data_IF_124487217791
#
_entry.id   IF_124487217791
#
_cell.length_a   1.000
_cell.length_b   1.000
_cell.length_c   1.000
_cell.angle_alpha   90.00
_cell.angle_beta   90.00
_cell.angle_gamma   90.00
#
_symmetry.space_group_name_H-M   'P 1'
#
loop_
_entity.id
_entity.type
_entity.pdbx_description
1 polymer ?
#
# COMPACT_ATOMS: atom_id res chain seq x y z
N UNK A 1 -13.17 -9.57 -29.08
CA UNK A 1 -11.76 -9.34 -29.28
C UNK A 1 -11.69 -8.87 -27.56
N UNK A 2 -10.33 -9.67 -27.04
CA UNK A 2 -9.95 -9.68 -25.66
C UNK A 2 -9.48 -8.63 -26.23
N UNK A 3 -9.74 -7.55 -25.08
CA UNK A 3 -8.90 -6.13 -24.69
C UNK A 3 -7.63 -6.61 -23.69
N UNK A 4 -6.50 -7.28 -24.43
CA UNK A 4 -4.84 -6.81 -23.42
C UNK A 4 -4.48 -5.94 -23.18
N UNK A 5 -5.05 -5.57 -21.81
CA UNK A 5 -4.27 -4.45 -21.30
C UNK A 5 -2.53 -4.40 -20.54
N UNK A 6 -1.53 -3.68 -20.88
CA UNK A 6 -0.55 -3.89 -20.67
C UNK A 6 -0.61 -3.15 -18.91
N UNK A 7 -0.34 -3.62 -17.71
CA UNK A 7 -0.42 -3.40 -16.39
C UNK A 7 1.13 -3.75 -15.81
N UNK A 8 1.19 -2.92 -15.07
CA UNK A 8 2.79 -3.22 -14.23
C UNK A 8 1.89 -3.74 -12.82
N UNK A 9 2.70 -4.78 -12.78
CA UNK A 9 2.32 -6.13 -11.51
C UNK A 9 3.91 -6.26 -11.19
N UNK A 10 3.63 -6.95 -9.35
CA UNK A 10 4.63 -7.67 -8.96
C UNK A 10 4.32 -8.97 -8.86
N UNK A 11 5.35 -9.87 -9.16
CA UNK A 11 5.26 -11.30 -9.36
C UNK A 11 6.05 -12.40 -8.57
N UNK A 12 5.24 -12.86 -7.57
CA UNK A 12 6.15 -13.56 -6.12
C UNK A 12 6.20 -15.08 -6.65
N UNK A 13 7.52 -15.15 -7.38
CA UNK A 13 7.21 -17.50 -7.41
C UNK A 13 7.83 -17.90 -5.84
N UNK A 14 7.44 -19.11 -5.46
CA UNK A 14 7.87 -19.57 -4.28
C UNK A 14 7.31 -20.96 -4.43
N UNK A 15 9.15 -21.60 -4.49
CA UNK A 15 9.26 -23.07 -4.32
C UNK A 15 9.85 -23.77 -3.20
N UNK A 16 9.39 -25.10 -3.24
CA UNK A 16 10.16 -25.91 -2.07
C UNK A 16 11.31 -26.39 -2.55
N UNK A 17 12.51 -25.86 -1.71
CA UNK A 17 13.54 -26.56 -2.18
C UNK A 17 13.81 -28.16 -1.70
N UNK A 18 14.14 -28.91 -2.74
CA UNK A 18 14.60 -30.64 -2.32
C UNK A 18 12.88 -31.55 -2.34
N UNK A 19 12.47 -30.27 -3.17
CA UNK A 19 10.93 -31.32 -2.87
C UNK A 19 10.99 -33.13 -3.25
N UNK A 20 12.07 -33.07 -4.34
CA UNK A 20 12.36 -34.79 -4.68
C UNK A 20 12.77 -35.27 -3.94
N UNK A 21 13.90 -34.97 -3.08
CA UNK A 21 14.47 -35.77 -2.01
C UNK A 21 13.41 -36.16 -0.88
N UNK A 22 12.29 -34.91 -0.66
CA UNK A 22 10.81 -34.95 0.48
C UNK A 22 10.02 -36.10 -0.13
N UNK A 23 10.04 -36.16 -1.47
CA UNK A 23 9.38 -37.30 -1.92
C UNK A 23 9.83 -38.85 -2.02
N UNK A 24 11.15 -38.51 -1.50
CA UNK A 24 12.26 -39.97 -1.55
C UNK A 24 11.87 -40.73 -0.35
N UNK A 25 11.84 -39.57 0.57
CA UNK A 25 11.81 -39.43 2.67
C UNK A 25 10.33 -40.04 2.58
N UNK A 26 9.35 -39.43 2.42
CA UNK A 26 8.20 -39.30 2.42
C UNK A 26 6.75 -40.19 1.64
N UNK A 27 6.27 -41.13 2.51
CA UNK A 27 5.21 -41.71 1.93
C UNK A 27 3.67 -41.04 0.74
N UNK A 28 3.48 -41.17 0.00
CA UNK A 28 2.60 -40.14 -0.87
C UNK A 28 1.61 -39.28 -0.07
N UNK A 29 1.15 -39.96 1.01
CA UNK A 29 -0.15 -39.57 1.66
C UNK A 29 0.16 -38.41 2.77
N UNK A 30 1.78 -38.46 3.40
CA UNK A 30 2.22 -37.32 4.09
C UNK A 30 2.57 -36.50 3.40
N UNK A 31 3.46 -36.80 2.51
CA UNK A 31 3.80 -35.34 1.48
C UNK A 31 2.59 -34.78 0.70
N UNK A 32 1.29 -35.38 0.29
CA UNK A 32 0.28 -34.84 -0.02
C UNK A 32 0.09 -33.73 1.35
N UNK A 33 -0.16 -34.14 2.35
CA UNK A 33 -0.41 -33.38 3.60
C UNK A 33 0.56 -32.41 3.71
N UNK A 34 1.41 -32.76 3.71
CA UNK A 34 2.74 -31.71 3.58
C UNK A 34 2.46 -29.80 2.43
N UNK A 35 2.52 -30.84 1.71
CA UNK A 35 2.16 -30.02 0.53
C UNK A 35 0.86 -29.14 0.55
N UNK A 36 -0.08 -29.75 0.99
CA UNK A 36 -1.29 -28.98 0.92
C UNK A 36 -1.36 -27.99 2.39
N UNK A 37 -0.97 -28.38 3.01
CA UNK A 37 -0.77 -26.95 4.34
C UNK A 37 0.30 -26.29 3.71
N UNK A 38 0.82 -26.19 3.43
CA UNK A 38 2.47 -25.24 2.40
C UNK A 38 0.93 -24.35 1.41
N UNK A 39 0.32 -24.92 0.70
CA UNK A 39 -0.56 -24.51 -0.20
C UNK A 39 -1.56 -23.39 0.35
N UNK A 40 -1.82 -23.65 1.59
CA UNK A 40 -2.81 -23.28 1.97
C UNK A 40 -2.25 -22.23 3.13
N UNK A 41 -0.95 -22.25 3.53
CA UNK A 41 -0.28 -21.25 4.26
C UNK A 41 -0.17 -19.69 2.99
N UNK A 42 0.51 -20.12 1.89
CA UNK A 42 0.84 -19.62 0.99
C UNK A 42 -0.37 -18.68 0.45
N UNK A 43 -1.38 -19.18 -0.04
CA UNK A 43 -2.65 -18.96 -0.83
C UNK A 43 -3.23 -17.63 0.62
N UNK A 44 -2.89 -17.74 1.81
CA UNK A 44 -3.78 -17.21 2.96
C UNK A 44 -2.91 -15.65 3.12
N UNK A 45 -1.61 -16.05 3.48
CA UNK A 45 -0.36 -14.89 3.11
C UNK A 45 -0.63 -14.01 1.80
N UNK A 46 -0.63 -14.98 1.03
CA UNK A 46 -0.56 -13.86 -0.49
C UNK A 46 -2.02 -12.68 -0.57
N UNK A 47 -3.05 -13.72 -0.02
CA UNK A 47 -4.24 -12.72 -0.42
C UNK A 47 -4.45 -11.73 0.74
N UNK A 48 -4.06 -12.21 2.34
CA UNK A 48 -3.97 -11.31 3.24
C UNK A 48 -3.29 -9.86 2.36
N UNK A 49 -1.73 -9.69 2.02
CA UNK A 49 -1.12 -8.59 1.19
C UNK A 49 -1.59 -8.46 -0.12
N UNK A 50 -3.16 -8.57 -0.36
CA UNK A 50 -4.35 -8.10 -1.56
C UNK A 50 -3.26 -9.07 -2.82
N UNK A 51 -2.50 -10.25 -2.80
CA UNK A 51 -2.19 -10.87 -4.05
C UNK A 51 -3.03 -11.71 -4.39
N UNK A 52 -3.12 -11.97 -5.63
CA UNK A 52 -3.92 -12.97 -6.17
C UNK A 52 -3.05 -14.53 -6.66
N UNK A 53 -3.35 -15.48 -5.74
CA UNK A 53 -2.73 -16.86 -6.59
C UNK A 53 -3.24 -17.37 -7.86
N UNK A 54 -1.95 -17.07 -8.82
CA UNK A 54 -2.88 -17.37 -10.35
C UNK A 54 -2.72 -19.01 -10.34
N UNK A 55 -1.67 -19.26 -9.70
CA UNK A 55 -1.58 -21.18 -10.32
C UNK A 55 -0.68 -21.67 -9.41
N UNK A 56 -0.87 -23.25 -8.85
CA UNK A 56 0.21 -23.41 -8.72
C UNK A 56 0.68 -24.46 -9.63
N UNK A 57 2.05 -25.12 -9.50
CA UNK A 57 2.93 -25.66 -10.21
C UNK A 57 4.30 -26.64 -9.86
N UNK A 58 3.23 -27.88 -10.01
CA UNK A 58 3.97 -28.67 -8.96
C UNK A 58 4.10 -28.27 -7.66
N UNK A 59 5.44 -28.06 -7.34
CA UNK A 59 5.83 -27.74 -5.81
C UNK A 59 5.26 -26.01 -5.47
N UNK A 60 5.36 -25.41 -6.68
CA UNK A 60 5.62 -23.93 -7.10
C UNK A 60 4.26 -23.41 -6.99
N UNK A 61 4.43 -22.04 -5.86
CA UNK A 61 3.13 -20.90 -6.11
C UNK A 61 3.53 -20.17 -6.92
N UNK A 62 3.03 -19.45 -7.80
CA UNK A 62 2.89 -18.14 -8.52
C UNK A 62 1.61 -17.33 -7.80
N UNK A 63 2.38 -16.23 -7.21
CA UNK A 63 0.77 -14.81 -7.24
C UNK A 63 1.01 -13.55 -7.44
N UNK A 64 0.79 -12.56 -8.20
CA UNK A 64 0.65 -11.69 -8.82
C UNK A 64 -0.66 -10.30 -7.83
N UNK A 65 0.66 -9.37 -7.52
CA UNK A 65 0.03 -8.43 -6.97
C UNK A 65 0.02 -7.02 -8.46
N UNK A 66 -1.19 -6.34 -8.34
CA UNK A 66 -1.88 -5.42 -9.28
C UNK A 66 -2.28 -6.24 -10.26
N UNK A 67 -3.39 -6.75 -9.77
CA UNK A 67 -4.57 -7.46 -10.71
C UNK A 67 -5.56 -7.93 -9.36
N UNK A 68 -6.71 -7.42 -9.98
CA UNK A 68 -7.37 -7.06 -11.00
C UNK A 68 -7.29 -5.00 -10.59
N UNK A 69 -6.70 -5.20 -10.01
CA UNK A 69 -6.68 -3.42 -9.40
C UNK A 69 -5.04 -3.26 -9.25
N UNK A 70 -4.55 -2.24 -9.62
CA UNK A 70 -3.31 -2.02 -9.34
C UNK A 70 -3.37 -0.88 -7.94
N UNK A 71 -1.96 -1.50 -7.26
CA UNK A 71 -2.12 -0.42 -6.16
C UNK A 71 -0.61 0.42 -6.08
N UNK A 72 -0.28 1.43 -5.49
CA UNK A 72 1.09 2.08 -5.66
C UNK A 72 2.28 1.22 -4.60
N UNK A 73 2.03 0.96 -3.69
CA UNK A 73 2.60 -0.30 -3.08
C UNK A 73 2.63 -1.62 -3.31
N UNK A 74 2.09 -2.23 -4.63
CA UNK A 74 1.99 -3.25 -4.94
C UNK A 74 3.41 -4.22 -4.77
N UNK A 75 4.42 -3.42 -5.14
CA UNK A 75 6.06 -4.38 -4.86
C UNK A 75 5.76 -4.46 -3.44
N UNK A 76 6.12 -3.32 -2.99
CA UNK A 76 6.00 -3.49 -1.52
C UNK A 76 4.93 -4.41 -0.65
N UNK A 77 3.82 -4.58 -1.34
CA UNK A 77 3.16 -5.77 -0.53
C UNK A 77 3.63 -7.34 -1.20
N UNK A 78 3.93 -7.14 -2.48
CA UNK A 78 4.94 -8.66 -2.65
C UNK A 78 6.02 -9.16 -1.89
N UNK A 79 6.79 -7.75 -1.43
CA UNK A 79 7.50 -8.26 -0.59
C UNK A 79 7.30 -8.99 0.76
N UNK A 80 6.46 -8.08 1.19
CA UNK A 80 6.04 -8.48 2.50
C UNK A 80 5.14 -9.66 2.57
N UNK A 81 4.63 -10.29 1.17
CA UNK A 81 3.93 -11.59 1.94
C UNK A 81 5.07 -12.73 1.33
N UNK A 82 5.69 -12.51 0.59
CA UNK A 82 7.12 -13.31 0.66
C UNK A 82 7.72 -13.31 2.02
N UNK A 83 8.34 -12.34 2.74
CA UNK A 83 8.89 -12.33 3.82
C UNK A 83 7.60 -12.80 4.97
N UNK A 84 6.55 -12.75 5.19
CA UNK A 84 5.94 -13.52 5.70
C UNK A 84 5.21 -15.07 5.89
N UNK A 85 5.32 -15.17 4.20
CA UNK A 85 5.56 -16.78 3.62
C UNK A 85 6.68 -17.66 4.69
N UNK A 86 7.85 -17.01 4.64
CA UNK A 86 9.20 -17.52 5.22
C UNK A 86 8.70 -18.09 6.63
N UNK A 87 8.03 -16.55 7.37
CA UNK A 87 8.34 -16.90 8.86
C UNK A 87 7.20 -17.90 9.20
N UNK A 88 6.35 -17.74 8.34
CA UNK A 88 4.69 -19.18 8.24
C UNK A 88 5.13 -20.25 8.02
N UNK A 89 5.49 -20.55 7.03
CA UNK A 89 6.78 -21.94 6.94
C UNK A 89 7.65 -22.45 7.91
N UNK A 90 8.38 -21.21 8.64
CA UNK A 90 9.02 -21.66 9.79
C UNK A 90 8.13 -22.21 10.66
N UNK A 91 7.19 -21.55 11.14
CA UNK A 91 6.03 -22.04 12.13
C UNK A 91 5.98 -23.69 11.90
N UNK A 92 5.03 -24.15 10.20
CA UNK A 92 4.18 -24.85 9.87
C UNK A 92 5.58 -26.22 10.32
N UNK A 93 7.16 -25.51 10.15
CA UNK A 93 8.17 -27.05 9.86
C UNK A 93 7.64 -27.39 11.72
N UNK A 94 7.50 -26.82 12.25
CA UNK A 94 7.55 -27.19 13.92
C UNK A 94 6.47 -28.08 13.88
N UNK A 95 5.37 -28.15 13.24
CA UNK A 95 4.48 -28.84 13.27
C UNK A 95 4.95 -30.19 12.17
N UNK A 96 5.36 -29.81 11.20
CA UNK A 96 6.14 -31.03 10.32
C UNK A 96 6.50 -31.54 11.03
N UNK A 97 7.69 -31.15 11.52
CA UNK A 97 8.71 -32.04 12.32
C UNK A 97 8.48 -33.16 13.05
N UNK A 98 7.37 -32.33 13.69
CA UNK A 98 6.70 -33.24 14.59
C UNK A 98 6.03 -34.39 14.52
N UNK A 99 5.23 -34.00 13.83
CA UNK A 99 3.94 -35.09 12.48
C UNK A 99 5.09 -36.00 12.02
N UNK A 100 5.66 -35.42 10.72
CA UNK A 100 6.14 -36.15 9.89
C UNK A 100 7.89 -36.43 9.67
N UNK A 101 8.79 -35.38 10.70
CA UNK A 101 10.12 -35.58 10.78
C UNK A 101 10.63 -34.86 10.06
N UNK A 102 10.20 -34.05 9.08
CA UNK A 102 10.65 -32.98 8.02
C UNK A 102 10.50 -31.64 8.21
N UNK A 103 11.15 -30.80 7.43
CA UNK A 103 10.90 -29.44 6.84
C UNK A 103 11.05 -28.78 5.97
N UNK A 104 9.89 -28.22 5.58
CA UNK A 104 10.27 -27.58 4.04
C UNK A 104 10.83 -26.06 4.56
N UNK A 105 11.64 -25.91 2.95
CA UNK A 105 12.45 -24.84 2.76
C UNK A 105 11.90 -24.01 1.64
N UNK A 106 11.31 -23.55 1.34
CA UNK A 106 10.99 -22.29 0.61
C UNK A 106 11.85 -21.37 0.28
N UNK A 107 11.94 -21.34 -0.75
CA UNK A 107 12.68 -19.96 -1.71
C UNK A 107 12.02 -19.23 -2.84
N UNK A 108 11.97 -17.83 -2.60
CA UNK A 108 11.38 -17.56 -3.12
C UNK A 108 11.87 -15.99 -4.07
N UNK A 109 11.62 -16.18 -5.73
CA UNK A 109 11.98 -14.55 -6.36
C UNK A 109 10.64 -13.64 -6.71
N UNK A 110 11.04 -12.68 -6.41
CA UNK A 110 9.57 -11.28 -6.70
C UNK A 110 10.43 -10.14 -7.66
N UNK A 111 9.25 -9.95 -8.40
CA UNK A 111 10.33 -9.25 -9.59
C UNK A 111 8.96 -8.13 -10.20
N UNK A 112 9.23 -7.01 -10.31
CA UNK A 112 7.98 -5.97 -10.76
C UNK A 112 8.24 -5.07 -11.97
N UNK A 113 7.44 -5.73 -13.26
CA UNK A 113 7.46 -4.94 -14.23
C UNK A 113 6.17 -5.27 -15.13
N UNK A 114 6.06 -5.06 -16.18
CA UNK A 114 5.08 -4.73 -17.32
C UNK A 114 4.66 -6.35 -17.77
N UNK A 115 3.33 -6.46 -18.02
CA UNK A 115 2.78 -7.95 -18.15
C UNK A 115 2.10 -7.69 -19.32
N UNK A 116 1.39 -8.35 -20.10
CA UNK A 116 0.31 -8.74 -20.61
C UNK A 116 -1.13 -8.95 -20.04
N UNK A 117 -2.11 -8.62 -19.56
CA UNK A 117 -2.65 -8.77 -18.59
C UNK A 117 -4.22 -9.22 -19.47
N UNK A 118 -4.58 -10.65 -19.81
CA UNK A 118 -5.89 -10.49 -20.32
C UNK A 118 -6.98 -10.63 -19.60
N UNK A 119 -8.46 -10.49 -19.90
CA UNK A 119 -9.74 -10.54 -19.57
C UNK A 119 -9.49 -12.21 -18.19
N UNK A 120 -9.69 -11.73 -16.72
CA UNK A 120 -10.05 -12.82 -15.96
C UNK A 120 -11.25 -13.74 -16.40
N UNK A 121 -11.16 -14.35 -17.02
CA UNK A 121 -12.21 -15.53 -17.43
C UNK A 121 -11.94 -16.81 -16.19
N UNK A 122 -12.90 -16.90 -15.33
CA UNK A 122 -13.02 -18.08 -14.59
C UNK A 122 -12.21 -18.30 -13.43
N UNK A 123 -11.81 -16.90 -13.18
CA UNK A 123 -10.75 -16.26 -11.58
C UNK A 123 -9.23 -16.77 -12.21
N UNK A 124 -8.75 -17.58 -13.39
CA UNK A 124 -7.53 -16.87 -13.74
C UNK A 124 -7.26 -15.79 -14.66
N UNK A 125 -6.04 -14.86 -14.10
CA UNK A 125 -5.78 -13.95 -14.81
C UNK A 125 -4.84 -14.50 -15.68
N UNK A 126 -4.49 -14.32 -17.09
CA UNK A 126 -3.39 -15.35 -17.71
C UNK A 126 -2.32 -13.78 -17.48
N UNK A 127 -1.16 -13.89 -16.98
CA UNK A 127 -0.31 -13.41 -16.82
C UNK A 127 0.92 -13.91 -17.87
N UNK A 128 1.58 -12.90 -18.58
CA UNK A 128 2.55 -13.92 -19.44
C UNK A 128 3.64 -12.73 -19.46
N UNK A 129 4.92 -13.00 -19.76
CA UNK A 129 5.56 -12.01 -20.18
C UNK A 129 6.97 -12.31 -19.79
N UNK A 130 8.18 -11.02 -20.16
CA UNK A 130 9.66 -11.35 -19.43
C UNK A 130 9.82 -10.98 -17.73
N UNK A 131 8.40 -10.10 -17.29
CA UNK A 131 8.53 -10.12 -15.70
C UNK A 131 8.44 -11.06 -14.93
N UNK A 132 7.66 -11.88 -15.24
CA UNK A 132 7.14 -13.68 -15.32
C UNK A 132 8.37 -14.54 -15.15
N UNK A 133 9.04 -14.05 -16.09
CA UNK A 133 10.51 -15.09 -16.46
C UNK A 133 11.63 -14.82 -15.51
N UNK A 134 11.72 -13.66 -15.35
CA UNK A 134 12.53 -13.35 -14.62
C UNK A 134 12.24 -13.62 -12.72
N UNK A 135 10.69 -13.60 -12.43
CA UNK A 135 10.88 -13.69 -11.40
C UNK A 135 10.86 -15.37 -11.04
N UNK A 136 10.44 -16.17 -11.88
CA UNK A 136 10.58 -17.64 -11.83
C UNK A 136 12.28 -17.75 -12.00
N UNK A 137 13.08 -17.28 -12.37
CA UNK A 137 14.49 -17.22 -12.33
C UNK A 137 15.41 -16.83 -11.13
N UNK A 138 14.82 -15.63 -10.80
CA UNK A 138 15.06 -14.96 -9.22
C UNK A 138 15.04 -16.31 -8.09
N UNK A 139 13.93 -16.75 -8.39
CA UNK A 139 13.87 -17.98 -7.29
C UNK A 139 14.32 -19.49 -7.91
N UNK A 140 14.51 -19.80 -8.59
CA UNK A 140 15.54 -20.85 -9.06
C UNK A 140 17.23 -20.58 -8.55
N UNK A 141 17.10 -19.25 -8.46
CA UNK A 141 18.95 -19.19 -7.88
C UNK A 141 19.18 -18.84 -6.37
N UNK A 142 18.02 -18.63 -5.92
CA UNK A 142 17.73 -18.80 -4.44
C UNK A 142 18.35 -19.53 -3.86
N UNK A 143 18.80 -19.47 -2.80
CA UNK A 143 19.36 -20.72 -1.88
C UNK A 143 17.81 -20.38 -0.72
N UNK A 144 18.10 -21.94 -0.16
CA UNK A 144 16.75 -22.66 1.06
C UNK A 144 16.66 -22.03 1.46
N UNK A 145 15.17 -20.88 1.74
CA UNK A 145 14.78 -19.56 3.25
C UNK A 145 15.36 -18.44 2.94
N UNK A 146 15.52 -18.55 1.26
CA UNK A 146 16.09 -16.80 1.03
C UNK A 146 15.19 -16.28 0.35
N UNK A 147 14.60 -14.87 0.23
CA UNK A 147 13.56 -14.58 -0.91
C UNK A 147 14.87 -13.16 -1.75
N UNK A 148 14.75 -13.19 -2.94
CA UNK A 148 15.33 -12.85 -4.19
C UNK A 148 14.43 -11.61 -4.53
N UNK A 149 14.69 -10.22 -4.83
CA UNK A 149 14.27 -9.32 -5.33
C UNK A 149 14.96 -8.82 -6.38
N UNK A 150 14.14 -8.45 -7.94
CA UNK A 150 14.82 -8.18 -8.32
C UNK A 150 15.31 -6.30 -8.86
N UNK A 151 15.62 -6.36 -9.74
CA UNK A 151 16.40 -4.61 -9.70
C UNK A 151 15.29 -3.61 -10.11
N UNK A 152 14.18 -3.70 -10.33
CA UNK A 152 12.74 -2.97 -10.24
C UNK A 152 12.74 -3.55 -9.00
N UNK A 153 11.87 -4.30 -8.56
CA UNK A 153 11.57 -4.13 -7.25
C UNK A 153 11.77 -3.73 -6.29
N UNK A 154 13.57 -4.11 -5.94
CA UNK A 154 14.31 -3.42 -4.94
C UNK A 154 14.29 -1.79 -5.09
N UNK A 155 13.88 -1.28 -6.18
CA UNK A 155 14.22 0.02 -6.12
C UNK A 155 13.00 0.99 -6.35
N UNK A 156 11.82 0.00 -6.18
CA UNK A 156 10.37 0.17 -5.79
C UNK A 156 10.58 0.23 -3.76
N UNK A 157 11.05 -0.56 -3.48
CA UNK A 157 11.06 -0.62 -1.78
C UNK A 157 12.09 -0.38 -1.04
N UNK A 158 13.01 -0.01 -1.63
CA UNK A 158 14.12 0.30 -1.21
C UNK A 158 14.78 1.26 0.47
N UNK A 159 13.49 1.83 0.61
CA UNK A 159 13.20 2.46 1.91
C UNK A 159 12.56 1.84 3.18
N UNK A 160 12.08 0.59 2.55
CA UNK A 160 11.64 -0.18 3.64
C UNK A 160 11.92 -1.91 3.65
N UNK A 161 13.04 -1.90 3.10
CA UNK A 161 14.07 -3.38 3.35
C UNK A 161 15.62 -3.53 3.63
N UNK A 162 16.19 -4.26 4.21
CA UNK A 162 17.03 -4.29 4.16
C UNK A 162 18.14 -5.16 3.08
N UNK A 163 19.07 -5.30 1.86
CA UNK A 163 18.87 -6.04 1.58
C UNK A 163 20.68 -6.44 1.59
N UNK A 164 21.42 -7.44 0.68
CA UNK A 164 22.45 -7.92 0.26
C UNK A 164 22.43 -8.20 -0.88
N UNK A 165 23.16 -7.27 -2.03
CA UNK A 165 23.62 -7.87 -3.52
C UNK A 165 23.98 -8.99 -3.48
N UNK A 166 23.85 -9.80 -4.51
CA UNK A 166 24.09 -11.01 -4.40
C UNK A 166 24.82 -11.07 -6.42
N UNK A 167 25.30 -12.26 -6.61
CA UNK A 167 26.25 -12.36 -7.67
C UNK A 167 24.77 -12.45 -9.05
N UNK A 168 25.28 -10.91 -10.14
CA UNK A 168 24.39 -10.89 -10.91
C UNK A 168 24.20 -12.11 -11.65
N UNK A 169 23.06 -12.67 -12.59
CA UNK A 169 22.73 -13.68 -13.32
C UNK A 169 22.71 -13.79 -14.51
N UNK A 170 23.12 -13.88 -15.63
CA UNK A 170 22.14 -14.23 -16.75
C UNK A 170 20.96 -15.47 -16.97
N UNK A 171 19.98 -14.73 -16.96
CA UNK A 171 18.76 -15.77 -17.40
C UNK A 171 18.36 -16.21 -18.84
N UNK A 172 18.24 -17.72 -19.10
CA UNK A 172 18.27 -17.99 -19.68
C UNK A 172 17.63 -17.56 -21.12
N UNK A 173 18.36 -17.05 -22.34
CA UNK A 173 17.47 -16.51 -23.30
C UNK A 173 17.55 -14.58 -23.25
N UNK A 174 18.61 -14.64 -21.99
CA UNK A 174 18.86 -12.77 -21.86
C UNK A 174 20.61 -12.93 -22.42
N UNK A 175 20.94 -12.30 -22.96
CA UNK A 175 21.96 -11.50 -23.28
C UNK A 175 23.04 -10.46 -22.41
N UNK A 176 21.91 -10.15 -21.27
CA UNK A 176 22.32 -8.92 -20.20
C UNK A 176 21.80 -9.88 -18.66
N UNK A 177 23.01 -9.30 -18.17
CA UNK A 177 22.64 -9.71 -16.40
C UNK A 177 21.44 -8.99 -15.97
N UNK A 178 21.01 -9.87 -14.96
CA UNK A 178 20.08 -9.46 -14.18
C UNK A 178 20.65 -9.23 -12.82
N UNK A 179 20.89 -7.87 -12.52
CA UNK A 179 21.04 -7.41 -10.96
C UNK A 179 20.07 -8.09 -9.85
N UNK A 180 19.87 -9.02 -8.52
CA UNK A 180 19.18 -9.20 -7.76
C UNK A 180 19.68 -8.92 -6.31
N UNK A 181 18.87 -8.90 -5.49
CA UNK A 181 19.43 -8.81 -3.97
C UNK A 181 18.36 -9.41 -3.22
N UNK A 182 19.70 -10.06 -2.26
CA UNK A 182 18.59 -11.23 -1.04
C UNK A 182 18.19 -9.80 -0.02
N UNK A 183 16.76 -10.32 0.64
CA UNK A 183 15.99 -9.82 1.31
C UNK A 183 16.74 -10.45 2.63
N UNK A 184 17.15 -9.08 3.65
CA UNK A 184 17.40 -9.71 4.49
C UNK A 184 16.75 -8.93 5.72
N UNK A 185 15.82 -7.89 5.74
CA UNK A 185 14.81 -7.60 6.68
C UNK A 185 13.32 -6.75 6.10
N UNK A 186 12.62 -6.77 6.43
CA UNK A 186 11.54 -5.44 5.90
C UNK A 186 11.09 -4.84 7.18
N UNK A 187 11.56 -3.73 7.07
CA UNK A 187 11.19 -2.77 7.95
C UNK A 187 9.50 -2.59 8.02
N UNK A 188 9.15 -2.80 9.18
CA UNK A 188 7.65 -2.40 10.00
C UNK A 188 7.27 -1.05 9.83
N UNK A 189 5.81 -0.80 9.22
CA UNK A 189 5.01 0.58 9.12
C UNK A 189 6.12 1.94 8.15
N UNK A 190 7.42 1.41 7.80
CA UNK A 190 8.09 2.08 6.31
C UNK A 190 7.27 1.81 4.58
N UNK A 191 6.78 3.18 4.13
CA UNK A 191 6.90 2.82 2.95
C UNK A 191 7.94 2.21 1.70
N UNK A 192 7.58 1.67 0.81
CA UNK A 192 8.85 1.01 0.08
C UNK A 192 9.30 2.42 -0.70
N UNK A 193 8.59 2.89 -0.91
CA UNK A 193 9.37 4.26 -2.13
C UNK A 193 8.77 5.55 -1.06
N UNK A 194 9.73 6.93 -0.95
CA UNK A 194 9.82 7.64 -0.12
C UNK A 194 8.80 8.43 -1.47
N UNK A 195 7.80 8.42 -1.24
CA UNK A 195 6.82 9.44 -2.06
C UNK A 195 7.73 10.58 -2.51
N UNK A 196 8.14 10.98 -4.01
CA UNK A 196 8.68 12.17 -4.24
C UNK A 196 7.55 13.21 -3.66
N UNK A 197 7.65 13.88 -2.18
CA UNK A 197 6.51 14.70 -2.56
C UNK A 197 7.37 16.36 -2.29
N UNK A 198 8.59 16.21 -2.40
CA UNK A 198 9.66 17.27 -3.18
C UNK A 198 9.55 17.66 -4.35
N UNK A 199 8.71 16.92 -5.63
CA UNK A 199 8.25 17.44 -6.51
C UNK A 199 7.56 18.92 -6.33
N UNK A 200 6.82 20.12 -7.17
CA UNK A 200 6.18 20.67 -7.07
C UNK A 200 4.77 20.53 -7.56
N UNK A 201 3.93 21.08 -6.71
CA UNK A 201 2.76 20.67 -7.30
C UNK A 201 2.04 21.84 -8.34
N UNK A 202 1.95 20.95 -9.75
CA UNK A 202 1.67 21.27 -10.66
C UNK A 202 -0.24 21.31 -10.93
N UNK A 203 -0.65 22.51 -11.54
CA UNK A 203 -1.84 21.91 -11.69
C UNK A 203 -3.19 21.85 -11.00
N UNK A 204 -2.79 22.16 -9.44
CA UNK A 204 -3.81 22.04 -8.71
C UNK A 204 -3.90 23.36 -7.75
N UNK A 205 -3.78 24.35 -8.57
CA UNK A 205 -3.89 26.15 -7.21
C UNK A 205 -4.94 26.00 -7.47
N UNK A 206 -6.64 25.61 -8.11
CA UNK A 206 -7.94 25.54 -7.36
C UNK A 206 -8.34 24.65 -6.21
N UNK A 207 -7.77 23.63 -6.49
CA UNK A 207 -8.16 21.92 -5.22
C UNK A 207 -7.61 22.93 -4.46
N UNK A 208 -6.60 23.47 -4.13
CA UNK A 208 -5.59 23.48 -2.86
C UNK A 208 -5.67 24.97 -2.51
N UNK A 209 -6.68 26.05 -3.02
CA UNK A 209 -6.98 27.15 -2.97
C UNK A 209 -9.05 27.08 -2.08
N UNK A 210 -9.09 25.87 -2.61
CA UNK A 210 -10.51 25.41 -2.07
C UNK A 210 -10.23 25.12 -0.90
N UNK A 211 -9.10 24.25 -0.47
CA UNK A 211 -8.72 23.27 1.27
C UNK A 211 -8.64 24.59 1.68
N UNK A 212 -7.84 25.62 1.34
CA UNK A 212 -7.33 26.74 1.95
C UNK A 212 -8.40 27.82 2.64
N UNK A 213 -9.63 27.72 1.83
CA UNK A 213 -10.79 28.30 1.79
C UNK A 213 -11.66 28.05 3.30
N UNK A 214 -11.61 26.33 3.02
CA UNK A 214 -12.35 25.61 3.51
C UNK A 214 -12.12 25.25 5.52
N UNK A 215 -10.55 25.78 5.38
CA UNK A 215 -9.24 25.85 6.82
C UNK A 215 -9.69 27.19 7.06
N UNK A 216 -10.13 28.03 6.49
CA UNK A 216 -10.32 29.54 6.68
C UNK A 216 -11.81 29.89 7.34
N UNK A 217 -12.80 29.22 6.66
CA UNK A 217 -14.44 28.98 7.11
C UNK A 217 -14.82 28.25 8.07
N UNK A 218 -14.00 27.08 8.24
CA UNK A 218 -13.78 26.23 9.39
C UNK A 218 -13.86 27.25 10.93
N UNK A 219 -12.62 28.25 10.73
CA UNK A 219 -12.36 29.00 12.35
C UNK A 219 -13.11 30.14 12.74
N UNK A 220 -14.65 29.86 11.96
CA UNK A 220 -15.90 31.24 12.29
C UNK A 220 -16.96 30.34 12.49
N UNK A 221 -17.00 29.19 12.12
CA UNK A 221 -18.18 27.89 12.32
C UNK A 221 -18.44 27.08 13.67
N UNK A 222 -18.90 26.70 14.09
CA UNK A 222 -19.24 25.66 15.19
C UNK A 222 -19.24 23.94 15.07
N UNK A 223 -18.76 23.99 13.84
CA UNK A 223 -18.99 22.15 13.31
C UNK A 223 -17.51 21.97 12.69
N UNK A 224 -17.56 20.77 12.54
CA UNK A 224 -16.53 19.86 12.19
C UNK A 224 -17.00 19.61 10.61
N UNK A 225 -15.54 20.10 9.72
CA UNK A 225 -16.12 20.48 8.48
C UNK A 225 -15.37 18.73 8.00
N UNK A 226 -15.68 17.92 7.02
CA UNK A 226 -15.18 17.28 6.55
C UNK A 226 -15.55 16.95 4.70
N UNK A 227 -14.18 17.24 4.09
CA UNK A 227 -13.80 17.57 2.74
C UNK A 227 -13.26 15.69 2.15
N UNK A 228 -14.26 15.63 1.00
CA UNK A 228 -13.58 14.36 0.25
C UNK A 228 -12.58 14.92 -0.99
N UNK A 229 -11.68 14.36 -0.95
CA UNK A 229 -10.90 14.27 -2.01
C UNK A 229 -11.16 13.07 -3.14
N UNK A 230 -11.57 13.21 -4.26
CA UNK A 230 -11.88 11.79 -4.94
C UNK A 230 -11.03 11.94 -6.10
N UNK A 231 -10.55 10.73 -6.66
CA UNK A 231 -9.97 10.43 -8.07
C UNK A 231 -8.83 9.44 -8.30
N UNK A 232 -8.74 8.88 -9.68
CA UNK A 232 -8.12 7.56 -9.45
C UNK A 232 -6.77 7.49 -9.10
N UNK A 233 -6.22 6.35 -9.22
CA UNK A 233 -4.80 6.15 -8.89
C UNK A 233 -4.01 6.81 -9.72
N UNK A 234 -2.49 7.33 -8.57
CA UNK A 234 -1.38 8.74 -9.59
C UNK A 234 -2.38 9.73 -9.82
N UNK A 235 -3.06 10.31 -9.60
CA UNK A 235 -3.68 11.42 -10.09
C UNK A 235 -3.05 12.33 -9.09
N UNK A 236 -2.57 12.87 -8.20
CA UNK A 236 -1.66 13.15 -7.17
C UNK A 236 -2.69 13.46 -6.21
N UNK A 237 -3.60 12.34 -5.63
CA UNK A 237 -4.77 13.13 -4.32
C UNK A 237 -3.86 13.87 -3.20
N UNK A 238 -2.29 12.53 -2.45
CA UNK A 238 -1.51 12.56 -1.88
C UNK A 238 -0.55 13.89 -1.99
N UNK A 239 -0.34 14.50 -3.05
CA UNK A 239 0.95 15.48 -3.32
C UNK A 239 0.21 16.53 -3.00
N UNK A 240 -1.69 16.64 -2.78
CA UNK A 240 -2.23 17.70 -3.06
C UNK A 240 -2.53 18.33 -1.51
N UNK A 241 -2.72 17.19 -0.94
CA UNK A 241 -2.79 16.76 0.58
C UNK A 241 -1.80 17.49 1.57
N UNK A 242 -0.09 16.80 0.73
CA UNK A 242 0.86 17.51 1.41
C UNK A 242 1.18 18.86 0.99
N UNK A 243 1.09 19.23 -0.13
CA UNK A 243 0.83 20.28 -0.20
C UNK A 243 -0.04 21.45 0.94
N UNK A 244 -1.07 21.31 0.53
CA UNK A 244 -1.98 21.63 1.36
C UNK A 244 -1.51 21.73 2.88
N UNK A 245 -1.07 20.28 3.59
CA UNK A 245 -0.93 20.66 4.95
C UNK A 245 0.79 21.12 5.27
N UNK A 246 1.24 21.65 4.30
CA UNK A 246 2.75 22.51 4.55
C UNK A 246 2.10 23.64 4.59
N UNK A 247 1.04 24.16 3.61
CA UNK A 247 0.36 25.14 3.77
C UNK A 247 -0.23 25.65 5.03
N UNK A 248 -0.94 24.64 5.39
CA UNK A 248 -1.91 24.74 6.47
C UNK A 248 -1.49 25.17 8.06
N UNK A 249 -0.29 24.10 7.93
CA UNK A 249 0.78 23.71 9.00
C UNK A 249 1.13 25.37 9.77
N UNK A 250 1.07 26.44 9.27
CA UNK A 250 1.87 27.46 9.27
C UNK A 250 0.40 28.02 10.01
N UNK A 251 -0.36 27.44 10.53
CA UNK A 251 -1.81 28.38 11.11
C UNK A 251 -3.09 26.95 11.41
N UNK A 252 -2.53 25.83 11.72
CA UNK A 252 -3.07 25.18 12.25
C UNK A 252 -2.04 23.86 12.63
N UNK A 253 -2.49 22.52 13.38
CA UNK A 253 -2.40 21.91 13.68
C UNK A 253 -2.43 20.67 12.75
N UNK A 254 -1.50 20.25 12.12
CA UNK A 254 -1.63 19.24 10.86
C UNK A 254 -1.18 17.44 11.27
N UNK A 255 -2.56 16.61 11.45
CA UNK A 255 -2.08 15.31 11.89
C UNK A 255 -2.48 14.44 10.25
N UNK A 256 -1.76 13.72 9.97
CA UNK A 256 -2.04 12.59 8.99
C UNK A 256 -1.88 11.37 9.45
N UNK A 257 -3.66 10.64 8.86
CA UNK A 257 -3.72 9.05 9.21
C UNK A 257 -3.89 8.51 7.69
N UNK A 258 -3.47 7.92 7.38
CA UNK A 258 -2.96 6.56 6.57
C UNK A 258 -3.75 5.25 6.73
N UNK A 259 -4.50 5.20 6.03
CA UNK A 259 -5.63 3.61 6.11
C UNK A 259 -4.39 2.75 5.76
N UNK A 260 -4.22 1.45 6.39
CA UNK A 260 -3.31 0.54 5.70
C UNK A 260 -4.05 0.12 4.85
N UNK A 261 -3.14 -1.08 4.21
CA UNK A 261 -3.71 -1.72 2.83
C UNK A 261 -4.21 -2.99 3.56
N UNK A 262 -3.77 -3.58 4.41
CA UNK A 262 -4.78 -5.08 5.02
C UNK A 262 -6.02 -4.39 5.64
N UNK A 263 -6.63 -3.45 5.37
CA UNK A 263 -8.22 -3.07 6.02
C UNK A 263 -8.00 -2.72 7.54
N UNK A 264 -6.80 -3.19 8.34
CA UNK A 264 -6.62 -2.88 9.94
C UNK A 264 -7.18 -1.66 10.02
N UNK A 265 -7.58 -2.00 11.56
CA UNK A 265 -8.53 -1.09 12.54
C UNK A 265 -8.28 0.68 12.61
N UNK A 266 -9.47 0.87 12.47
CA UNK A 266 -9.46 2.52 13.04
C UNK A 266 -8.90 2.65 14.11
N UNK A 267 -8.29 1.78 15.23
CA UNK A 267 -7.46 2.05 15.85
C UNK A 267 -6.07 2.24 15.53
N UNK A 268 -5.46 1.89 14.24
CA UNK A 268 -4.20 2.09 13.86
C UNK A 268 -4.08 3.66 13.41
N UNK A 269 -5.03 4.18 12.70
CA UNK A 269 -5.09 4.95 12.60
C UNK A 269 -5.43 6.15 13.60
N UNK A 270 -6.28 6.19 14.60
CA UNK A 270 -6.13 6.97 15.32
C UNK A 270 -5.13 7.29 16.48
N UNK A 271 -4.24 5.84 16.18
CA UNK A 271 -2.58 5.35 17.04
C UNK A 271 -1.66 6.67 16.30
N UNK A 272 -1.58 6.43 14.94
CA UNK A 272 -0.93 7.29 14.24
C UNK A 272 -1.33 8.71 14.32
N UNK A 273 -2.33 9.27 14.69
CA UNK A 273 -2.87 10.69 15.01
C UNK A 273 -2.27 11.22 16.01
N UNK A 274 -2.54 10.55 17.60
CA UNK A 274 -2.16 10.33 18.31
C UNK A 274 -0.69 10.17 18.82
N UNK A 275 -0.15 9.77 18.26
CA UNK A 275 1.70 9.79 18.45
C UNK A 275 1.93 11.08 17.52
N UNK A 276 1.51 11.39 16.60
CA UNK A 276 1.66 12.93 16.35
C UNK A 276 1.44 13.70 16.90
N UNK A 277 0.23 14.31 17.60
CA UNK A 277 -0.14 14.97 18.79
C UNK A 277 0.75 15.23 19.62
N UNK A 278 1.13 14.14 20.31
CA UNK A 278 1.80 14.01 21.16
C UNK A 278 3.15 14.66 21.10
N UNK A 279 3.71 14.17 19.88
CA UNK A 279 5.03 14.80 19.06
C UNK A 279 5.14 16.49 19.79
N UNK A 280 3.92 16.62 18.52
CA UNK A 280 3.66 17.91 18.88
C UNK A 280 3.62 18.96 19.68
N UNK A 281 2.91 18.49 21.05
CA UNK A 281 2.21 19.08 22.27
C UNK A 281 3.77 19.03 22.66
N UNK A 282 4.07 17.84 23.08
CA UNK A 282 5.05 17.33 24.55
C UNK A 282 4.50 16.96 25.26
N UNK A 283 3.46 16.50 25.30
CA UNK A 283 2.30 15.62 26.08
C UNK A 283 1.59 14.36 25.56
N UNK A 284 2.01 13.55 26.00
CA UNK A 284 1.22 11.92 25.81
C UNK A 284 -0.13 12.72 26.50
N UNK A 285 -1.02 12.24 25.03
CA UNK A 285 -2.59 11.83 25.35
C UNK A 285 -3.11 12.25 27.12
N UNK A 286 -3.18 12.78 27.25
CA UNK A 286 -4.00 13.04 29.06
C UNK A 286 -5.04 11.82 29.55
N UNK A 287 -5.29 10.79 27.94
CA UNK A 287 -6.13 9.93 28.12
C UNK A 287 -5.78 8.52 28.61
N UNK A 288 -4.74 8.09 28.91
CA UNK A 288 -4.07 7.18 29.43
C UNK A 288 -4.25 5.68 28.08
N UNK A 289 -3.33 5.21 28.40
CA UNK A 289 -2.98 3.88 27.65
C UNK A 289 -4.15 2.83 27.67
N UNK A 290 -5.22 2.58 27.63
CA UNK A 290 -6.52 1.97 27.66
C UNK A 290 -7.42 2.41 26.71
N UNK A 291 -7.32 3.19 26.21
CA UNK A 291 -8.38 3.65 24.90
C UNK A 291 -7.84 2.84 23.37
N UNK A 292 -6.43 2.97 23.58
CA UNK A 292 -5.75 2.59 22.62
C UNK A 292 -5.25 1.20 22.75
N UNK A 293 -6.34 0.64 23.28
CA UNK A 293 -5.36 -1.53 23.83
C UNK A 293 -6.45 -2.13 22.18
N UNK A 294 -5.46 -2.25 21.52
CA UNK A 294 -6.01 -3.24 20.39
C UNK A 294 -6.80 -4.69 21.12
N UNK A 295 -6.58 -4.76 22.48
CA UNK A 295 -7.37 -5.59 22.80
C UNK A 295 -9.08 -5.71 23.55
N UNK A 296 -8.95 -3.68 23.51
CA UNK A 296 -10.48 -2.86 23.64
C UNK A 296 -11.33 -3.25 22.87
N UNK A 297 -12.11 -4.57 23.31
CA UNK A 297 -13.57 -4.73 22.92
C UNK A 297 -14.69 -3.60 22.24
N UNK A 298 -14.23 -2.33 22.99
CA UNK A 298 -15.70 -1.44 22.79
C UNK A 298 -15.03 -0.16 21.84
N UNK A 299 -15.82 -0.20 20.11
CA UNK A 299 -15.68 0.88 19.45
C UNK A 299 -16.20 1.78 20.24
N UNK A 300 -16.78 2.27 20.55
CA UNK A 300 -17.49 3.17 21.19
C UNK A 300 -16.35 4.08 22.26
N UNK A 301 -15.22 3.64 22.81
CA UNK A 301 -13.93 3.71 23.76
C UNK A 301 -13.20 4.51 22.93
N UNK A 302 -13.19 3.87 21.75
CA UNK A 302 -11.85 4.45 20.74
C UNK A 302 -12.45 5.36 19.97
N UNK A 303 -13.57 6.15 19.57
CA UNK A 303 -14.18 7.10 19.13
C UNK A 303 -14.69 8.44 20.05
N UNK A 304 -14.70 8.00 21.03
CA UNK A 304 -15.05 9.05 22.42
C UNK A 304 -13.05 9.50 22.72
N UNK A 305 -12.31 8.55 22.65
CA UNK A 305 -11.23 8.74 23.13
C UNK A 305 -10.34 9.59 21.75
N UNK A 306 -10.87 9.29 20.26
CA UNK A 306 -10.41 10.30 19.36
C UNK A 306 -11.17 11.50 18.97
N UNK A 307 -12.20 11.76 19.34
CA UNK A 307 -12.49 12.96 19.53
C UNK A 307 -12.39 13.60 20.81
N UNK A 308 -12.40 13.37 22.09
CA UNK A 308 -11.30 14.07 22.97
C UNK A 308 -9.99 14.17 22.11
N UNK A 309 -9.44 13.88 22.45
CA UNK A 309 -8.20 13.84 21.33
C UNK A 309 -8.15 14.92 19.94
N UNK A 310 -9.16 15.11 19.29
CA UNK A 310 -8.93 16.41 18.40
C UNK A 310 -9.77 17.73 18.87
N UNK A 311 -11.02 17.76 19.94
CA UNK A 311 -11.71 18.67 20.73
C UNK A 311 -10.57 19.49 21.43
N UNK A 312 -9.17 18.31 22.16
CA UNK A 312 -8.17 19.02 23.05
C UNK A 312 -7.42 19.75 22.47
N UNK A 313 -7.16 19.21 21.41
CA UNK A 313 -5.96 20.35 20.30
C UNK A 313 -6.72 21.40 19.60
N UNK A 314 -8.23 21.36 19.82
CA UNK A 314 -8.98 22.38 18.72
C UNK A 314 -8.89 23.43 19.47
N UNK A 315 -8.90 23.02 21.12
CA UNK A 315 -8.86 24.52 22.01
C UNK A 315 -7.89 25.17 21.74
N UNK A 316 -6.35 24.74 21.25
CA UNK A 316 -4.98 25.22 21.63
C UNK A 316 -5.04 25.98 20.17
N UNK A 317 -6.11 25.76 18.49
CA UNK A 317 -5.90 26.75 17.60
C UNK A 317 -6.93 25.49 17.12
N UNK A 318 -6.75 25.84 15.56
CA UNK A 318 -7.15 24.44 14.44
C UNK A 318 -6.46 23.88 14.27
N UNK A 319 -7.37 22.42 13.46
CA UNK A 319 -6.91 21.34 13.84
C UNK A 319 -7.32 20.56 12.27
N UNK A 320 -6.32 20.21 11.95
CA UNK A 320 -6.59 19.53 10.68
C UNK A 320 -6.30 18.35 10.47
N UNK A 321 -7.40 16.77 10.58
CA UNK A 321 -6.98 15.62 9.97
C UNK A 321 -7.06 15.41 8.84
N UNK A 322 -6.23 14.84 8.25
CA UNK A 322 -5.83 14.14 7.09
C UNK A 322 -5.76 12.30 7.00
N UNK A 323 -6.84 11.93 6.23
CA UNK A 323 -7.00 10.57 6.50
C UNK A 323 -6.77 10.53 4.70
N UNK A 324 -5.24 9.41 4.62
CA UNK A 324 -5.29 9.23 3.42
C UNK A 324 -5.15 7.88 2.58
N UNK A 325 -6.03 7.54 1.86
CA UNK A 325 -6.20 6.05 1.22
C UNK A 325 -7.34 5.37 1.91
N UNK A 326 -8.25 6.35 2.32
CA UNK A 326 -9.90 6.42 2.44
C UNK A 326 -10.39 5.06 2.14
N UNK A 327 -10.11 5.00 0.66
CA UNK A 327 -11.01 3.53 0.02
C UNK A 327 -10.99 2.27 0.06
N UNK A 328 -9.52 1.83 1.36
CA UNK A 328 -9.35 0.52 1.82
C UNK A 328 -9.83 0.39 3.41
N UNK A 329 -10.38 1.43 3.76
CA UNK A 329 -10.86 1.72 4.93
C UNK A 329 -12.14 0.66 5.15
N UNK A 330 -12.23 0.02 6.32
CA UNK A 330 -13.66 -0.83 6.99
C UNK A 330 -14.43 0.33 7.63
N UNK A 331 -15.76 -0.47 7.23
CA UNK A 331 -16.78 0.39 8.40
C UNK A 331 -16.27 0.78 9.41
N UNK A 332 -15.82 0.14 10.38
CA UNK A 332 -15.49 0.86 11.58
C UNK A 332 -14.66 2.66 11.30
N UNK A 333 -13.63 2.69 10.66
CA UNK A 333 -13.17 3.87 10.13
C UNK A 333 -13.71 5.06 9.75
N UNK A 334 -14.85 4.45 8.75
CA UNK A 334 -15.83 5.16 8.27
C UNK A 334 -16.90 5.95 9.39
N UNK A 335 -17.21 5.14 10.28
CA UNK A 335 -18.29 5.38 11.30
C UNK A 335 -17.86 6.18 12.32
N UNK A 336 -16.05 6.13 12.37
CA UNK A 336 -15.24 7.01 13.58
C UNK A 336 -15.18 8.43 12.62
N UNK A 337 -15.07 8.53 11.36
CA UNK A 337 -14.98 9.53 10.36
C UNK A 337 -16.21 10.45 10.58
N UNK A 338 -17.67 9.48 10.34
CA UNK A 338 -18.30 10.54 10.35
C UNK A 338 -19.01 10.64 11.91
N UNK A 339 -18.84 9.56 12.73
CA UNK A 339 -18.87 10.24 14.54
C UNK A 339 -18.33 11.37 14.93
N UNK A 340 -16.56 11.88 14.47
CA UNK A 340 -16.06 13.02 14.51
C UNK A 340 -16.45 14.37 13.91
N UNK A 341 -17.32 13.95 12.60
CA UNK A 341 -17.83 15.39 11.57
C UNK A 341 -19.33 15.57 12.56
N UNK A 342 -19.94 15.04 13.21
CA UNK A 342 -21.15 14.89 13.79
C UNK A 342 -21.06 15.31 15.02
N UNK A 343 -20.37 15.09 15.82
CA UNK A 343 -20.03 15.21 17.70
C UNK A 343 -18.86 15.97 17.71
N UNK A 344 -17.84 16.63 16.84
CA UNK A 344 -17.14 17.37 17.74
C UNK A 344 -17.56 18.53 17.51
N UNK A 345 -18.19 19.36 18.51
CA UNK A 345 -17.93 20.49 18.88
C UNK A 345 -17.15 21.63 19.05
N UNK A 346 -17.74 23.34 18.43
CA UNK A 346 -17.20 24.19 18.81
C UNK A 346 -15.63 24.22 18.10
N UNK A 347 -14.96 23.41 17.27
CA UNK A 347 -13.66 23.36 17.32
C UNK A 347 -13.07 24.12 15.88
N UNK A 348 -12.47 24.65 15.61
CA UNK A 348 -11.81 24.98 14.42
C UNK A 348 -11.31 23.46 13.72
N UNK A 349 -12.04 22.69 13.13
CA UNK A 349 -11.72 21.31 13.22
C UNK A 349 -12.02 20.85 11.53
N UNK A 350 -10.94 20.78 10.73
CA UNK A 350 -11.06 20.34 9.10
C UNK A 350 -10.64 18.49 9.19
N UNK A 351 -11.81 18.18 8.74
CA UNK A 351 -11.45 16.80 8.05
C UNK A 351 -11.14 16.42 6.62
N UNK A 352 -10.19 15.92 6.72
CA UNK A 352 -9.66 16.07 4.57
C UNK A 352 -9.39 14.60 4.63
N UNK A 353 -10.61 13.95 3.45
CA UNK A 353 -10.11 12.42 3.55
C UNK A 353 -10.03 12.21 1.66
N UNK A 354 -8.79 11.57 1.61
CA UNK A 354 -8.76 11.15 0.10
C UNK A 354 -8.81 9.44 0.02
N UNK A 355 -9.30 9.83 -1.36
CA UNK A 355 -10.02 8.34 -1.81
C UNK A 355 -9.82 8.21 -3.33
N UNK A 356 -9.86 7.13 -3.48
CA UNK A 356 -10.08 6.50 -4.74
C UNK A 356 -11.78 6.50 -4.93
N UNK A 357 -12.30 6.38 -6.48
CA UNK A 357 -13.84 6.21 -6.51
C UNK A 357 -14.48 5.03 -6.34
N UNK A 358 -13.73 4.38 -5.93
CA UNK A 358 -13.83 2.64 -5.37
C UNK A 358 -14.65 2.86 -4.53
N UNK A 359 -14.11 3.96 -3.16
CA UNK A 359 -14.89 4.02 -1.85
C UNK A 359 -16.43 4.46 -2.33
N UNK A 360 -16.73 5.36 -3.38
CA UNK A 360 -18.47 5.53 -4.00
C UNK A 360 -18.80 4.14 -4.25
N UNK A 361 -18.16 3.21 -5.02
CA UNK A 361 -18.58 2.17 -5.33
C UNK A 361 -19.35 1.11 -4.21
N UNK A 362 -18.18 1.38 -3.53
CA UNK A 362 -18.52 0.65 -1.89
C UNK A 362 -19.17 1.20 -0.72
N UNK A 363 -19.28 1.75 -0.74
CA UNK A 363 -19.91 3.25 0.31
C UNK A 363 -21.17 4.45 -0.43
N UNK A 364 -21.95 3.73 -1.42
CA UNK A 364 -22.21 4.76 -1.67
C UNK A 364 -23.11 5.56 -1.14
N UNK A 365 -23.38 5.89 -0.04
CA UNK A 365 -24.07 6.56 0.75
C UNK A 365 -22.92 7.93 1.83
N UNK A 366 -21.45 7.37 0.81
CA UNK A 366 -20.66 8.81 1.90
C UNK A 366 -20.61 9.87 1.38
N UNK A 367 -21.01 10.49 -0.17
CA UNK A 367 -21.39 11.54 -0.36
C UNK A 367 -22.42 12.45 -0.31
N UNK A 368 -23.90 11.05 0.18
CA UNK A 368 -24.84 11.41 0.64
C UNK A 368 -24.91 11.94 1.70
N UNK A 369 -23.94 11.26 2.71
CA UNK A 369 -24.35 11.63 4.49
C UNK A 369 -22.80 12.40 4.58
N UNK A 370 -21.87 12.43 4.22
CA UNK A 370 -20.55 13.32 4.13
C UNK A 370 -21.17 14.95 3.78
N UNK A 371 -22.23 15.51 4.24
CA UNK A 371 -22.58 16.68 4.02
C UNK A 371 -21.64 18.41 3.90
N UNK A 372 -19.98 17.36 3.29
CA UNK A 372 -19.08 17.89 3.44
C UNK A 372 -18.78 18.34 1.31
N UNK A 373 -17.96 19.30 1.19
CA UNK A 373 -17.40 19.28 0.06
C UNK A 373 -16.84 18.13 -0.48
N UNK A 374 -16.98 17.66 -1.52
CA UNK A 374 -16.21 16.66 -2.35
C UNK A 374 -15.37 17.62 -3.72
N UNK A 375 -14.09 17.32 -3.64
CA UNK A 375 -13.23 17.73 -4.56
C UNK A 375 -13.13 16.49 -5.64
N UNK A 376 -13.81 16.41 -6.65
CA UNK A 376 -12.76 15.45 -7.73
C UNK A 376 -11.96 16.13 -8.08
N UNK A 377 -10.71 15.26 -8.52
CA UNK A 377 -9.08 15.38 -9.04
C UNK A 377 -9.70 14.82 -10.91
N UNK A 378 -9.68 15.60 -11.72
CA UNK A 378 -9.07 15.02 -12.81
C UNK A 378 -7.51 14.96 -13.08
N UNK A 379 -7.44 14.15 -13.95
CA UNK A 379 -5.81 13.96 -14.68
C UNK A 379 -5.68 15.60 -15.23
N UNK A 380 -4.12 15.66 -14.93
CA UNK A 380 -3.87 16.83 -15.26
C UNK A 380 -3.68 16.80 -16.58
N UNK A 381 -3.86 17.98 -17.36
CA UNK A 381 -3.94 18.68 -18.66
C UNK A 381 -2.69 18.09 -19.37
N UNK A 382 -2.21 17.81 -20.68
CA UNK A 382 -1.06 17.66 -21.42
C UNK A 382 -0.41 18.71 -20.96
N UNK A 383 -0.42 20.24 -20.78
CA UNK A 383 0.61 20.79 -20.62
C UNK A 383 1.03 21.11 -18.95
N UNK A 384 0.36 20.86 -18.21
CA UNK A 384 0.88 20.25 -16.66
C UNK A 384 1.55 19.00 -16.73
N UNK A 385 1.06 18.46 -17.32
CA UNK A 385 1.59 16.74 -17.33
C UNK A 385 2.82 16.72 -18.31
N UNK A 386 3.18 17.81 -18.73
CA UNK A 386 4.24 18.05 -19.78
C UNK A 386 5.52 18.61 -18.46
N UNK A 387 5.26 19.62 -18.11
CA UNK A 387 5.68 20.37 -16.98
C UNK A 387 6.04 19.61 -15.89
N UNK A 388 5.28 18.92 -15.20
CA UNK A 388 5.46 17.88 -14.41
C UNK A 388 6.71 17.20 -14.72
N UNK A 389 6.61 16.43 -15.76
CA UNK A 389 7.93 15.47 -16.02
C UNK A 389 9.07 16.35 -16.43
N UNK A 390 9.05 17.52 -16.45
CA UNK A 390 10.32 18.14 -16.88
C UNK A 390 10.81 18.48 -15.13
N UNK A 391 9.93 18.65 -14.42
CA UNK A 391 10.68 19.37 -13.41
C UNK A 391 10.68 17.81 -12.44
N UNK A 392 10.01 16.22 -12.97
CA UNK A 392 10.89 15.06 -12.30
C UNK A 392 12.26 14.44 -13.06
N UNK A 393 12.20 14.92 -14.45
CA UNK A 393 13.49 14.63 -14.37
C UNK A 393 14.92 15.32 -14.48
N UNK A 394 14.58 16.55 -14.10
CA UNK A 394 15.36 17.67 -13.65
C UNK A 394 16.25 18.54 -14.80
N UNK A 395 16.44 19.60 -14.89
CA UNK A 395 16.72 20.27 -15.64
C UNK A 395 17.80 19.99 -16.92
N UNK A 396 17.45 20.03 -18.09
CA UNK A 396 18.36 19.72 -19.13
C UNK A 396 17.90 18.21 -19.75
N UNK A 397 17.40 17.10 -18.64
CA UNK A 397 17.71 15.68 -18.85
C UNK A 397 16.67 15.31 -20.04
N UNK A 398 15.51 15.89 -20.16
CA UNK A 398 14.94 15.60 -20.96
C UNK A 398 14.41 16.11 -22.55
N UNK A 399 14.89 16.18 -23.77
CA UNK A 399 15.11 16.05 -24.96
C UNK A 399 13.91 17.07 -25.18
N UNK A 400 14.07 18.17 -25.90
CA UNK A 400 12.63 18.75 -26.53
C UNK A 400 11.73 18.06 -27.35
N UNK A 401 10.66 18.04 -26.54
CA UNK A 401 9.44 17.83 -26.88
C UNK A 401 9.00 16.01 -26.61
N UNK A 402 10.26 15.40 -26.02
CA UNK A 402 9.76 14.38 -25.21
C UNK A 402 8.85 14.47 -23.84
N UNK A 403 8.94 15.54 -22.77
CA UNK A 403 7.77 16.04 -22.00
C UNK A 403 6.67 15.78 -22.43
N UNK A 404 6.22 16.43 -23.56
CA UNK A 404 4.95 16.13 -24.44
C UNK A 404 4.47 14.41 -24.57
N UNK A 405 5.57 13.85 -25.04
CA UNK A 405 5.20 12.51 -25.13
C UNK A 405 5.23 11.65 -24.06
N UNK A 406 6.26 11.52 -23.46
CA UNK A 406 6.06 10.92 -21.58
C UNK A 406 4.53 11.59 -21.51
N UNK A 407 3.88 12.70 -21.27
CA UNK A 407 2.49 13.12 -20.79
C UNK A 407 1.60 12.55 -21.75
N UNK A 408 1.85 12.16 -23.02
CA UNK A 408 1.12 11.51 -24.10
C UNK A 408 0.86 9.67 -23.83
N UNK A 409 1.67 9.48 -22.72
CA UNK A 409 1.68 7.94 -22.55
C UNK A 409 0.93 7.96 -20.87
N UNK A 410 0.84 8.80 -19.99
CA UNK A 410 0.47 9.01 -18.97
C UNK A 410 -1.12 8.74 -18.83
N UNK A 411 -1.87 9.02 -19.53
CA UNK A 411 -3.14 9.04 -20.27
C UNK A 411 -3.45 7.31 -20.64
#
# INVERSE_FOLDING_TARGET
MQREVRKTVSVVFSDVAGSTALAEQLDPESLRRAMTRYFEVARRVHQRHGGVVEKFIGDAVMAVFGIPHVHEDDALRAVRAAWELREQVADLNQELERELGVALHVRTGVNTGLVLAGDAHEGQAFVGGDTVNVAARLEHVAGAGDVLLGEATHKLVADAVVVQPVAPFVPRGKTAPVAAFRLLEVTPGVEGLARRLDAPLVGRDRELATLEDLLDRGGGGRACQLVTVLGDAGVGKTRLLHAFAERAGRRALVLFGRCPADGSAAAEVVGQLAAQAAAATGRPPAWGSGWLDPAATDPHALFRGARRLVETLARSGRVVVVLDDLHLAEQPLLDLVEYLRDFTGEAGVLLVAAARRELLARWPWWTARAAGAVLDLEPLGEAEAAELAVHLAGPGRLPAGAARQVAAWAE
#
